data_IF_439821394460
#
_entry.id   IF_439821394460
#
_cell.length_a   1.000
_cell.length_b   1.000
_cell.length_c   1.000
_cell.angle_alpha   90.00
_cell.angle_beta   90.00
_cell.angle_gamma   90.00
#
_symmetry.space_group_name_H-M   'P 1'
#
loop_
_entity.id
_entity.type
_entity.pdbx_description
1 polymer ?
#
# COMPACT_ATOMS: atom_id res chain seq x y z
N UNK A 1 -18.06 11.10 13.57
CA UNK A 1 -18.25 10.13 12.87
C UNK A 1 -16.83 8.48 12.83
N UNK A 2 -15.56 9.35 13.08
CA UNK A 2 -14.46 7.98 12.93
C UNK A 2 -14.49 7.46 14.11
N UNK A 3 -14.94 8.43 15.37
CA UNK A 3 -14.82 7.66 17.01
C UNK A 3 -15.90 6.35 16.83
N UNK A 4 -16.85 6.77 15.56
CA UNK A 4 -17.95 5.34 16.47
C UNK A 4 -17.15 3.94 15.84
N UNK A 5 -16.54 4.10 14.23
CA UNK A 5 -15.81 3.04 14.39
C UNK A 5 -15.45 2.46 14.72
N UNK A 6 -14.22 3.45 15.76
CA UNK A 6 -13.73 2.75 16.36
C UNK A 6 -14.00 1.73 17.54
N UNK A 7 -15.35 2.46 18.26
CA UNK A 7 -16.12 2.08 18.93
C UNK A 7 -16.62 0.64 18.51
N UNK A 8 -16.97 0.52 17.43
CA UNK A 8 -17.66 -0.78 16.90
C UNK A 8 -16.38 -1.85 16.80
N UNK A 9 -15.01 -1.68 16.21
CA UNK A 9 -14.26 -2.55 16.64
C UNK A 9 -13.79 -2.77 18.26
N UNK A 10 -13.88 -1.90 18.86
CA UNK A 10 -13.41 -2.56 19.93
C UNK A 10 -14.95 -3.36 21.14
N UNK A 11 -16.15 -2.88 20.52
CA UNK A 11 -17.34 -3.90 20.77
C UNK A 11 -17.06 -5.11 20.34
N UNK A 12 -16.82 -5.51 18.97
CA UNK A 12 -16.62 -6.53 18.47
C UNK A 12 -15.08 -7.52 19.00
N UNK A 13 -14.13 -6.60 19.27
CA UNK A 13 -13.41 -7.19 20.69
C UNK A 13 -14.15 -7.60 21.62
N UNK A 14 -14.94 -7.25 22.45
CA UNK A 14 -15.43 -7.41 23.24
C UNK A 14 -16.34 -8.75 23.43
N UNK A 15 -17.18 -8.92 22.17
CA UNK A 15 -17.75 -9.68 21.82
C UNK A 15 -16.93 -11.01 21.31
N UNK A 16 -16.30 -11.10 20.78
CA UNK A 16 -14.87 -12.18 20.66
C UNK A 16 -14.33 -12.49 21.45
N UNK A 17 -14.03 -11.42 22.87
CA UNK A 17 -13.65 -12.27 24.22
C UNK A 17 -14.56 -12.77 25.02
N UNK A 18 -15.99 -12.52 24.66
CA UNK A 18 -16.77 -13.01 25.75
C UNK A 18 -17.46 -14.88 24.39
N UNK A 19 -17.18 -14.53 23.28
CA UNK A 19 -17.08 -15.84 22.50
C UNK A 19 -15.85 -16.85 23.11
N UNK A 20 -14.54 -16.32 22.97
CA UNK A 20 -13.02 -16.93 23.05
C UNK A 20 -13.09 -17.50 24.55
N UNK A 21 -13.55 -16.63 25.47
CA UNK A 21 -13.64 -17.19 26.64
C UNK A 21 -14.29 -18.63 27.09
N UNK A 22 -16.00 -18.46 26.47
CA UNK A 22 -16.47 -19.52 26.25
C UNK A 22 -16.04 -20.82 25.91
N UNK A 23 -15.41 -20.77 24.50
CA UNK A 23 -14.98 -21.39 23.93
C UNK A 23 -13.68 -22.37 24.72
N UNK A 24 -13.13 -21.58 25.56
CA UNK A 24 -11.84 -22.03 26.46
C UNK A 24 -12.11 -22.81 27.87
N UNK A 25 -13.62 -22.09 28.60
CA UNK A 25 -13.48 -22.86 30.12
C UNK A 25 -15.43 -23.43 29.74
N UNK A 26 -15.56 -23.43 28.69
CA UNK A 26 -17.01 -23.77 28.94
C UNK A 26 -18.14 -22.81 29.20
N UNK A 27 -19.40 -23.15 29.12
CA UNK A 27 -20.62 -22.42 29.38
C UNK A 27 -20.49 -22.32 31.19
N UNK A 28 -20.12 -21.38 31.49
CA UNK A 28 -19.68 -21.50 33.26
C UNK A 28 -20.81 -20.72 33.77
N UNK A 29 -22.16 -21.71 34.20
CA UNK A 29 -23.29 -21.42 34.81
C UNK A 29 -22.74 -20.40 35.89
N UNK A 30 -21.86 -20.55 36.92
CA UNK A 30 -21.59 -20.27 38.18
C UNK A 30 -20.64 -18.58 38.44
N UNK A 31 -19.76 -18.40 37.62
CA UNK A 31 -19.08 -17.40 37.20
C UNK A 31 -19.25 -16.66 35.97
N UNK A 32 -20.36 -16.66 35.23
CA UNK A 32 -19.97 -15.43 33.82
C UNK A 32 -19.81 -14.62 34.56
N UNK A 33 -20.36 -13.48 35.45
CA UNK A 33 -20.36 -12.08 36.21
C UNK A 33 -18.70 -11.67 36.23
N UNK A 34 -17.89 -13.02 36.76
CA UNK A 34 -16.29 -12.64 36.68
C UNK A 34 -15.51 -12.66 35.12
N UNK A 35 -16.22 -13.05 34.32
CA UNK A 35 -15.91 -12.88 33.00
C UNK A 35 -16.36 -11.14 32.54
N UNK A 36 -17.32 -11.28 32.65
CA UNK A 36 -18.38 -9.82 32.33
C UNK A 36 -17.36 -8.44 33.13
N UNK A 37 -17.35 -8.92 34.44
CA UNK A 37 -16.75 -7.48 35.17
C UNK A 37 -15.47 -6.95 34.66
N UNK A 38 -14.31 -7.70 33.95
CA UNK A 38 -13.10 -7.49 33.74
C UNK A 38 -12.67 -7.34 31.82
N UNK A 39 -13.48 -7.53 31.16
CA UNK A 39 -13.45 -7.28 29.92
C UNK A 39 -12.91 -6.14 29.44
N UNK A 40 -13.41 -5.08 29.85
CA UNK A 40 -12.73 -3.49 29.79
C UNK A 40 -11.86 -3.49 30.53
N UNK A 41 -10.61 -4.38 31.35
CA UNK A 41 -9.97 -4.14 31.51
C UNK A 41 -8.51 -4.83 31.18
N UNK A 42 -8.74 -5.95 30.52
CA UNK A 42 -7.81 -6.96 29.91
C UNK A 42 -7.45 -6.50 28.68
N UNK A 43 -8.82 -6.06 27.64
CA UNK A 43 -8.51 -5.85 26.09
C UNK A 43 -9.03 -4.85 25.59
N UNK A 44 -8.54 -3.78 25.95
CA UNK A 44 -8.21 -2.55 25.25
C UNK A 44 -7.36 -2.47 23.93
N UNK A 45 -8.35 -2.24 22.84
CA UNK A 45 -7.33 -1.50 21.83
C UNK A 45 -5.70 -0.99 22.16
N UNK A 46 -4.88 -1.87 21.62
CA UNK A 46 -3.58 -0.43 21.83
C UNK A 46 -3.68 0.55 21.26
N UNK A 47 -3.13 1.58 22.03
CA UNK A 47 -3.10 3.00 21.60
C UNK A 47 -2.50 2.99 20.46
N UNK A 48 -1.44 2.12 20.31
CA UNK A 48 -0.66 2.06 18.51
C UNK A 48 -1.56 1.40 17.88
N UNK A 49 -2.41 0.40 17.93
CA UNK A 49 -3.17 0.29 16.91
C UNK A 49 -5.02 1.26 16.53
N UNK A 50 -5.03 1.63 17.55
CA UNK A 50 -5.98 2.70 17.74
C UNK A 50 -5.43 3.79 16.57
N UNK A 51 -4.26 4.39 16.99
CA UNK A 51 -3.56 5.39 16.02
C UNK A 51 -3.72 5.10 14.86
N UNK A 52 -3.13 3.83 13.87
CA UNK A 52 -2.78 2.99 13.12
C UNK A 52 -4.52 3.20 12.10
N UNK A 53 -5.36 3.05 12.84
CA UNK A 53 -6.38 2.60 12.34
C UNK A 53 -7.35 3.70 11.76
N UNK A 54 -7.06 5.14 13.12
CA UNK A 54 -7.06 6.50 12.83
C UNK A 54 -6.45 6.80 11.29
N UNK A 55 -5.61 6.59 11.10
CA UNK A 55 -4.85 7.24 10.04
C UNK A 55 -5.16 6.68 8.70
N UNK A 56 -5.27 5.41 8.81
CA UNK A 56 -6.04 4.57 7.68
C UNK A 56 -7.72 5.32 7.21
N UNK A 57 -8.33 5.39 8.47
CA UNK A 57 -10.06 5.79 8.54
C UNK A 57 -9.89 7.46 7.91
N UNK A 58 -8.66 8.46 7.38
CA UNK A 58 -8.53 9.25 7.02
C UNK A 58 -8.90 9.66 5.90
N UNK A 59 -7.96 8.02 4.65
CA UNK A 59 -7.88 7.78 3.42
C UNK A 59 -8.72 6.81 2.96
N UNK A 60 -10.24 6.81 3.78
CA UNK A 60 -11.52 5.48 3.17
C UNK A 60 -12.39 6.68 3.34
N UNK A 61 -13.77 6.24 2.47
CA UNK A 61 -15.21 6.81 2.65
C UNK A 61 -15.68 6.32 3.84
N UNK A 62 -16.86 6.41 4.49
CA UNK A 62 -17.78 6.06 5.15
C UNK A 62 -18.26 4.47 4.44
N UNK A 63 -18.55 4.88 3.45
CA UNK A 63 -19.61 3.46 2.53
C UNK A 63 -18.21 2.27 2.61
N UNK A 64 -16.53 2.67 2.65
CA UNK A 64 -15.54 1.58 2.71
C UNK A 64 -15.67 1.21 4.00
N UNK A 65 -15.78 1.85 5.13
CA UNK A 65 -15.80 1.91 6.55
C UNK A 65 -16.94 0.68 6.38
N UNK A 66 -17.52 0.57 6.00
CA UNK A 66 -19.05 -0.14 6.73
C UNK A 66 -18.67 -1.37 6.15
N UNK A 67 -17.93 -1.65 4.71
CA UNK A 67 -17.78 -3.02 3.58
C UNK A 67 -16.51 -3.41 4.81
N UNK A 68 -15.44 -2.60 4.89
CA UNK A 68 -14.19 -3.60 6.55
C UNK A 68 -15.23 -4.04 7.36
N UNK A 69 -15.97 -3.28 7.94
CA UNK A 69 -16.84 -3.72 8.79
C UNK A 69 -17.34 -4.86 8.85
N UNK A 70 -17.91 -5.42 7.55
CA UNK A 70 -18.78 -6.59 6.79
C UNK A 70 -17.94 -7.51 6.91
N UNK A 71 -16.77 -7.17 6.35
CA UNK A 71 -15.88 -8.06 5.97
C UNK A 71 -14.69 -8.82 6.85
N UNK A 72 -14.44 -8.13 8.16
CA UNK A 72 -14.13 -8.53 9.48
C UNK A 72 -15.29 -9.23 9.95
N UNK A 73 -16.61 -8.98 10.52
CA UNK A 73 -17.57 -9.69 10.97
C UNK A 73 -17.66 -11.22 10.41
N UNK A 74 -17.95 -10.87 8.94
CA UNK A 74 -17.71 -12.35 8.43
C UNK A 74 -16.34 -13.00 8.59
N UNK A 75 -15.35 -12.72 8.71
CA UNK A 75 -14.14 -13.44 9.21
C UNK A 75 -14.13 -13.82 10.83
N UNK A 76 -14.80 -13.35 11.21
CA UNK A 76 -15.05 -13.51 12.94
C UNK A 76 -15.90 -14.97 12.89
N UNK A 77 -17.09 -14.51 11.93
CA UNK A 77 -18.39 -15.91 11.85
C UNK A 77 -17.28 -16.80 11.44
N UNK A 78 -16.25 -17.05 10.89
CA UNK A 78 -16.08 -18.26 10.07
C UNK A 78 -14.74 -18.54 11.05
N UNK A 79 -14.09 -18.17 11.76
CA UNK A 79 -13.01 -18.08 12.57
C UNK A 79 -13.77 -17.99 14.16
N UNK A 80 -14.49 -18.91 14.60
CA UNK A 80 -14.89 -18.46 15.97
C UNK A 80 -14.18 -18.59 17.45
N UNK A 81 -12.91 -19.17 17.08
CA UNK A 81 -11.71 -19.37 17.92
C UNK A 81 -10.77 -18.37 18.19
N UNK A 82 -10.89 -17.26 17.23
CA UNK A 82 -9.50 -16.33 17.08
C UNK A 82 -9.54 -15.27 18.21
N UNK A 83 -8.56 -15.23 18.50
CA UNK A 83 -7.86 -14.04 19.97
C UNK A 83 -8.44 -12.76 19.85
N UNK A 84 -9.02 -12.16 20.69
CA UNK A 84 -9.34 -11.09 20.84
C UNK A 84 -8.35 -9.67 20.32
N UNK A 85 -7.34 -10.03 20.60
CA UNK A 85 -5.97 -9.50 20.33
C UNK A 85 -5.89 -8.76 18.73
N UNK A 86 -6.70 -10.01 18.41
CA UNK A 86 -6.06 -10.05 16.23
C UNK A 86 -7.20 -9.02 15.77
N UNK A 87 -8.25 -8.99 16.29
CA UNK A 87 -9.43 -8.33 15.80
C UNK A 87 -8.86 -6.99 15.28
N UNK A 88 -8.00 -5.83 15.90
CA UNK A 88 -7.55 -4.72 15.32
C UNK A 88 -6.69 -5.07 14.53
N UNK A 89 -5.56 -5.93 14.10
CA UNK A 89 -4.55 -6.40 13.24
C UNK A 89 -5.52 -7.07 11.95
N UNK A 90 -6.60 -7.44 11.88
CA UNK A 90 -7.67 -7.54 10.56
C UNK A 90 -7.82 -6.76 10.46
N UNK A 91 -8.47 -6.15 11.19
CA UNK A 91 -9.24 -4.58 10.74
C UNK A 91 -8.49 -3.75 9.85
N UNK A 92 -7.13 -3.67 10.46
CA UNK A 92 -6.25 -2.99 9.91
C UNK A 92 -5.85 -3.59 8.24
N UNK A 93 -5.39 -4.67 8.23
CA UNK A 93 -5.39 -5.84 7.09
C UNK A 93 -6.21 -5.12 6.25
N UNK A 94 -7.88 -4.93 6.24
CA UNK A 94 -8.74 -4.93 5.63
C UNK A 94 -9.02 -3.82 4.80
N UNK A 95 -8.39 -2.50 5.76
CA UNK A 95 -8.39 -1.21 5.82
C UNK A 95 -7.20 -0.99 4.68
N UNK A 96 -5.96 -1.48 4.83
CA UNK A 96 -4.77 -1.55 3.73
C UNK A 96 -5.11 -2.38 2.13
N UNK A 97 -6.19 -3.27 2.83
CA UNK A 97 -6.52 -3.78 1.46
C UNK A 97 -7.21 -2.97 0.28
N UNK A 98 -8.30 -2.09 1.36
CA UNK A 98 -9.13 -1.10 0.17
C UNK A 98 -8.24 0.35 0.08
N UNK A 99 -7.02 0.72 0.62
CA UNK A 99 -6.69 1.82 0.47
C UNK A 99 -5.26 1.32 -0.66
N UNK A 100 -5.20 -0.09 -1.14
CA UNK A 100 -4.40 -0.33 -1.81
C UNK A 100 -4.82 -0.52 -3.06
N UNK A 101 -6.41 -1.03 -3.00
CA UNK A 101 -7.50 -1.24 -4.09
C UNK A 101 -7.43 0.34 -4.50
N UNK A 102 -7.95 1.42 -3.67
CA UNK A 102 -8.03 2.75 -4.41
C UNK A 102 -6.92 3.40 -5.17
N UNK A 103 -5.82 3.07 -4.23
CA UNK A 103 -4.73 3.33 -5.29
C UNK A 103 -4.38 3.01 -6.33
N UNK A 104 -4.75 1.51 -6.55
CA UNK A 104 -4.39 0.84 -8.02
C UNK A 104 -5.64 1.30 -9.06
N UNK A 105 -6.53 2.11 -8.19
CA UNK A 105 -8.14 2.43 -9.52
C UNK A 105 -7.42 3.81 -9.76
N UNK A 106 -7.46 4.86 -9.03
CA UNK A 106 -6.57 5.87 -8.94
C UNK A 106 -5.29 6.10 -10.06
N UNK A 107 -4.29 5.23 -9.63
CA UNK A 107 -3.67 5.21 -10.79
C UNK A 107 -3.59 4.35 -12.13
N UNK A 108 -4.22 3.60 -12.38
CA UNK A 108 -5.81 3.15 -13.94
C UNK A 108 -6.41 4.58 -14.45
N UNK A 109 -6.89 4.99 -13.63
CA UNK A 109 -7.78 5.91 -13.92
C UNK A 109 -6.60 7.53 -14.59
N UNK A 110 -5.70 7.84 -14.02
CA UNK A 110 -4.78 8.12 -14.02
C UNK A 110 -4.17 7.79 -15.84
N UNK A 111 -3.91 6.31 -15.75
CA UNK A 111 -3.36 6.17 -17.53
C UNK A 111 -4.31 6.56 -18.13
N UNK A 112 -5.87 6.05 -17.49
CA UNK A 112 -6.75 5.87 -18.79
C UNK A 112 -7.27 7.38 -19.58
N UNK A 113 -7.12 8.21 -18.40
CA UNK A 113 -6.95 9.87 -18.65
C UNK A 113 -5.90 10.63 -19.24
N UNK A 114 -4.70 9.61 -19.47
CA UNK A 114 -3.51 10.10 -20.24
C UNK A 114 -3.54 8.75 -21.28
N UNK A 115 -4.52 8.26 -21.56
CA UNK A 115 -4.45 8.04 -22.92
C UNK A 115 -4.35 8.10 -24.59
N UNK A 116 -4.70 9.53 -24.19
CA UNK A 116 -4.10 10.59 -25.07
C UNK A 116 -2.98 10.88 -25.21
N UNK A 117 -1.77 10.69 -24.29
CA UNK A 117 -0.50 10.92 -24.30
C UNK A 117 0.16 9.60 -23.97
N UNK A 118 0.07 8.32 -24.51
CA UNK A 118 1.57 7.62 -24.70
C UNK A 118 1.64 6.38 -23.38
N UNK A 119 1.88 5.01 -23.91
CA UNK A 119 1.75 3.90 -22.43
C UNK A 119 3.48 4.36 -22.27
N UNK A 120 3.57 4.60 -20.88
CA UNK A 120 4.95 4.45 -19.67
C UNK A 120 5.10 2.80 -20.62
N UNK A 121 6.14 3.06 -21.76
CA UNK A 121 7.22 2.30 -22.59
C UNK A 121 8.78 3.12 -22.38
N UNK A 122 8.66 3.53 -20.92
CA UNK A 122 10.13 4.12 -21.24
C UNK A 122 11.11 4.47 -19.71
N UNK A 123 11.03 3.20 -19.26
CA UNK A 123 12.50 2.77 -18.35
C UNK A 123 13.19 2.10 -18.85
N UNK A 124 12.26 0.28 -19.03
CA UNK A 124 13.08 -0.41 -19.35
C UNK A 124 13.65 -0.72 -20.84
N UNK A 125 13.51 0.17 -21.58
CA UNK A 125 13.05 -0.02 -23.21
C UNK A 125 14.73 0.50 -23.03
N UNK A 126 14.84 1.30 -22.80
CA UNK A 126 16.47 1.87 -22.97
C UNK A 126 17.69 0.87 -22.17
N UNK A 127 17.21 -0.13 -21.74
CA UNK A 127 18.43 -0.88 -21.30
C UNK A 127 18.76 -1.99 -22.38
N UNK A 128 17.23 -2.73 -23.10
CA UNK A 128 17.41 -3.51 -24.20
C UNK A 128 18.09 -2.80 -25.29
N UNK A 129 18.62 -1.28 -25.55
CA UNK A 129 19.11 -1.28 -26.85
C UNK A 129 20.49 -0.27 -26.45
N UNK A 130 21.32 -0.62 -25.00
CA UNK A 130 22.35 -0.97 -24.86
C UNK A 130 22.83 -1.98 -25.37
N UNK A 131 22.18 -3.25 -24.98
CA UNK A 131 22.87 -4.91 -25.03
C UNK A 131 23.08 -4.96 -27.00
N UNK A 132 22.36 -4.52 -27.49
CA UNK A 132 22.12 -4.31 -29.00
C UNK A 132 23.56 -3.82 -29.61
N UNK A 133 23.79 -2.81 -28.84
CA UNK A 133 25.29 -1.95 -29.54
C UNK A 133 26.67 -2.97 -29.38
N UNK A 134 26.52 -3.71 -28.38
CA UNK A 134 27.49 -4.74 -28.04
C UNK A 134 27.65 -5.47 -28.93
N UNK A 135 26.63 -6.42 -29.38
CA UNK A 135 26.82 -7.18 -30.60
C UNK A 135 27.09 -7.15 -31.61
N UNK A 136 27.60 -5.55 -32.50
CA UNK A 136 28.23 -5.56 -33.45
C UNK A 136 29.69 -5.26 -33.84
N UNK A 137 30.08 -5.54 -32.33
CA UNK A 137 32.02 -5.95 -32.44
C UNK A 137 31.81 -7.44 -33.22
N UNK A 138 31.21 -7.88 -33.70
CA UNK A 138 31.86 -9.12 -34.96
C UNK A 138 33.47 -8.79 -35.41
N UNK A 139 34.14 -9.37 -34.83
CA UNK A 139 35.41 -9.90 -35.70
C UNK A 139 36.05 -8.84 -36.86
N UNK A 140 36.36 -7.96 -37.04
CA UNK A 140 37.08 -7.55 -38.34
C UNK A 140 38.17 -8.54 -38.24
N UNK A 141 38.38 -9.00 -39.33
CA UNK A 141 39.86 -8.97 -40.38
C UNK A 141 40.24 -8.27 -40.13
N UNK A 142 41.55 -8.17 -40.05
CA UNK A 142 42.55 -7.03 -40.49
C UNK A 142 42.49 -7.19 -42.36
N UNK A 143 42.48 -6.30 -42.39
CA UNK A 143 42.91 -5.95 -44.08
C UNK A 143 43.44 -4.50 -44.39
N UNK A 144 45.12 -5.07 -44.30
CA UNK A 144 45.57 -3.57 -44.98
C UNK A 144 44.98 -2.29 -46.21
N UNK A 145 44.55 -1.36 -45.78
CA UNK A 145 45.03 -0.04 -46.75
C UNK A 145 45.28 0.99 -45.81
N UNK A 146 46.21 1.67 -47.32
CA UNK A 146 46.83 3.70 -46.00
C UNK A 146 45.90 4.44 -47.00
N UNK A 147 45.95 5.56 -45.87
CA UNK A 147 45.14 6.46 -45.83
C UNK A 147 45.27 7.66 -46.77
N UNK A 148 43.60 7.76 -47.39
CA UNK A 148 43.31 9.27 -48.19
C UNK A 148 41.92 9.54 -47.08
N UNK A 149 42.34 10.83 -46.98
CA UNK A 149 42.02 12.57 -46.52
C UNK A 149 40.30 12.89 -46.24
N UNK A 150 40.30 13.86 -45.64
CA UNK A 150 39.40 13.99 -44.48
C UNK A 150 38.65 14.88 -45.55
N UNK A 151 37.82 15.63 -44.39
CA UNK A 151 37.51 15.87 -43.21
C UNK A 151 35.68 16.06 -42.86
N UNK A 152 35.34 15.57 -41.18
CA UNK A 152 33.42 15.85 -40.90
C UNK A 152 34.19 16.11 -39.58
N UNK A 153 33.46 17.26 -38.93
CA UNK A 153 33.81 18.14 -38.15
C UNK A 153 33.17 17.23 -36.20
N UNK A 154 34.17 17.39 -35.90
CA UNK A 154 33.74 16.70 -34.10
C UNK A 154 32.45 17.75 -33.63
N UNK A 155 31.19 16.66 -33.21
CA UNK A 155 30.54 18.15 -32.87
C UNK A 155 30.99 17.69 -31.07
N UNK A 156 31.27 18.46 -30.81
CA UNK A 156 31.41 19.59 -29.49
C UNK A 156 30.14 19.26 -28.96
N UNK A 157 29.85 18.43 -27.81
CA UNK A 157 28.67 18.74 -26.83
C UNK A 157 28.83 19.82 -25.86
N UNK A 158 28.47 21.23 -26.21
CA UNK A 158 28.01 22.20 -25.53
C UNK A 158 26.94 22.20 -24.70
N UNK A 159 27.12 22.20 -22.92
CA UNK A 159 26.35 22.04 -22.39
C UNK A 159 25.96 23.45 -21.45
N UNK A 160 25.39 24.08 -22.76
CA UNK A 160 24.75 25.83 -22.99
C UNK A 160 23.44 25.60 -22.48
N UNK A 161 22.82 25.07 -21.50
CA UNK A 161 21.62 25.22 -20.60
C UNK A 161 22.32 25.88 -18.95
N UNK A 162 22.50 27.47 -18.95
CA UNK A 162 22.28 27.79 -17.92
C UNK A 162 20.81 27.21 -17.01
N UNK A 163 20.94 26.76 -15.70
CA UNK A 163 19.67 26.79 -14.88
C UNK A 163 19.20 27.82 -14.69
N UNK A 164 17.89 27.90 -14.81
CA UNK A 164 16.96 28.97 -14.50
C UNK A 164 16.55 28.83 -12.98
N UNK A 165 17.09 29.43 -11.76
CA UNK A 165 17.02 29.53 -10.90
C UNK A 165 15.62 30.24 -10.38
N UNK A 166 14.57 29.97 -10.10
CA UNK A 166 13.09 30.48 -9.58
C UNK A 166 13.42 30.88 -8.27
N UNK A 167 12.84 32.49 -7.88
CA UNK A 167 13.07 32.44 -6.42
C UNK A 167 11.88 32.84 -6.10
N UNK A 168 11.45 32.17 -4.82
CA UNK A 168 10.02 32.07 -4.22
C UNK A 168 10.41 33.19 -3.36
N UNK A 169 9.07 34.06 -3.54
CA UNK A 169 9.27 35.40 -2.72
C UNK A 169 8.27 35.20 -1.55
N UNK A 170 9.17 35.68 -0.60
CA UNK A 170 9.02 35.47 0.83
C UNK A 170 7.54 36.82 1.25
N UNK A 171 6.65 36.33 1.80
CA UNK A 171 5.51 36.99 2.36
C UNK A 171 5.59 37.22 3.70
#
# INVERSE_FOLDING_TARGET
MRSQFIQQVQLLMETQHIKYTESLYGKPHNYMWLCSKKPHMVYWMSTKDEIKIRNCLDKITQQQEIKVLKQVLSYLDRNPNVSPATVPEITLLYLNDIITCNFFEHAKEEINVNQNFKPFHSRMSSFRNSFRKLGILGNKKLLLQPPRESPKPRRSVTFDEVPKIYQVPVQ
#
